data_IF_658510107078
#
_entry.id   IF_658510107078
#
_cell.length_a   1.000
_cell.length_b   1.000
_cell.length_c   1.000
_cell.angle_alpha   90.00
_cell.angle_beta   90.00
_cell.angle_gamma   90.00
#
_symmetry.space_group_name_H-M   'P 1'
#
loop_
_entity.id
_entity.type
_entity.pdbx_description
1 polymer ?
#
# COMPACT_ATOMS: atom_id res chain seq x y z
N UNK A 1 7.18 16.35 -21.16
CA UNK A 1 6.39 15.47 -20.12
C UNK A 1 5.77 14.47 -20.88
N UNK A 2 5.87 13.16 -20.61
CA UNK A 2 5.51 11.74 -21.58
C UNK A 2 4.22 11.94 -20.49
N UNK A 3 3.40 11.90 -21.46
CA UNK A 3 1.89 11.55 -21.17
C UNK A 3 1.89 10.53 -20.56
N UNK A 4 1.56 10.55 -18.84
CA UNK A 4 0.80 9.02 -18.12
C UNK A 4 -0.34 8.21 -19.08
N UNK A 5 0.04 7.21 -19.72
CA UNK A 5 -1.23 6.49 -20.18
C UNK A 5 -1.88 5.91 -19.09
N UNK A 6 -3.30 5.89 -19.04
CA UNK A 6 -4.23 5.42 -18.01
C UNK A 6 -4.27 4.15 -17.68
N UNK A 7 -4.27 3.76 -16.54
CA UNK A 7 -4.67 2.30 -16.16
C UNK A 7 -5.35 1.26 -17.39
N UNK A 8 -6.84 2.19 -17.61
CA UNK A 8 -7.59 2.05 -18.51
C UNK A 8 -6.98 1.86 -20.04
N UNK A 9 -6.37 2.77 -20.66
CA UNK A 9 -5.82 2.67 -21.40
C UNK A 9 -4.50 1.93 -22.02
N UNK A 10 -4.00 1.77 -21.04
CA UNK A 10 -2.62 0.69 -21.17
C UNK A 10 -2.95 -0.80 -21.09
N UNK A 11 -4.24 -1.00 -20.02
CA UNK A 11 -4.82 -2.14 -20.60
C UNK A 11 -5.65 -2.37 -21.59
N UNK A 12 -6.07 -1.70 -22.46
CA UNK A 12 -6.98 -2.14 -23.76
C UNK A 12 -5.50 -1.99 -23.88
N UNK A 13 -5.13 -1.37 -24.32
CA UNK A 13 -3.51 -1.54 -25.34
C UNK A 13 -2.51 -2.89 -25.72
N UNK A 14 -2.74 -3.18 -24.15
CA UNK A 14 -2.10 -4.35 -24.10
C UNK A 14 -2.98 -5.48 -23.53
N UNK A 15 -4.17 -5.76 -23.63
CA UNK A 15 -5.14 -6.61 -23.97
C UNK A 15 -5.44 -6.80 -25.69
N UNK A 16 -5.60 -5.87 -26.37
CA UNK A 16 -5.80 -5.69 -28.02
C UNK A 16 -4.55 -6.09 -28.57
N UNK A 17 -3.36 -6.57 -27.92
CA UNK A 17 -1.83 -6.61 -28.56
C UNK A 17 -1.39 -8.32 -27.87
N UNK A 18 -2.55 -9.07 -26.38
CA UNK A 18 -1.99 -10.24 -25.83
C UNK A 18 -2.62 -11.03 -26.81
N UNK A 19 -1.21 -12.34 -27.12
CA UNK A 19 -1.05 -13.89 -27.98
C UNK A 19 -1.71 -14.53 -26.70
N UNK A 20 -1.03 -14.75 -26.19
CA UNK A 20 -0.77 -15.71 -24.72
C UNK A 20 -2.19 -15.59 -23.61
N UNK A 21 -2.50 -14.66 -23.68
CA UNK A 21 -4.18 -14.58 -22.38
C UNK A 21 -5.21 -12.98 -23.24
N UNK A 22 -6.15 -13.78 -22.72
CA UNK A 22 -7.18 -13.57 -23.35
C UNK A 22 -8.31 -12.74 -21.99
N UNK A 23 -8.78 -11.40 -22.25
CA UNK A 23 -9.60 -11.51 -21.71
C UNK A 23 -11.33 -11.75 -21.36
N UNK A 24 -11.80 -12.39 -20.35
CA UNK A 24 -12.93 -13.35 -20.41
C UNK A 24 -13.94 -12.68 -20.44
N UNK A 25 -14.95 -11.58 -21.36
CA UNK A 25 -15.77 -10.25 -21.18
C UNK A 25 -16.86 -10.59 -20.57
N UNK A 26 -17.50 -12.24 -20.66
CA UNK A 26 -18.97 -13.08 -20.00
C UNK A 26 -18.23 -12.79 -18.32
N UNK A 27 -17.46 -13.61 -18.04
CA UNK A 27 -16.38 -13.71 -16.91
C UNK A 27 -16.51 -12.20 -16.00
N UNK A 28 -15.78 -11.05 -17.10
CA UNK A 28 -15.48 -9.97 -16.48
C UNK A 28 -17.03 -8.88 -16.10
N UNK A 29 -17.80 -9.27 -16.81
CA UNK A 29 -19.46 -8.87 -17.07
C UNK A 29 -19.89 -9.15 -15.50
N UNK A 30 -19.90 -10.43 -15.50
CA UNK A 30 -20.14 -11.36 -13.90
C UNK A 30 -20.03 -10.60 -12.59
N UNK A 31 -18.28 -10.40 -12.70
CA UNK A 31 -18.05 -9.89 -12.14
C UNK A 31 -18.10 -8.82 -11.73
N UNK A 32 -19.04 -7.70 -12.43
CA UNK A 32 -18.98 -5.83 -12.52
C UNK A 32 -20.64 -5.84 -12.17
N UNK A 33 -21.75 -6.88 -12.74
CA UNK A 33 -22.82 -7.15 -12.00
C UNK A 33 -22.93 -7.66 -10.70
N UNK A 34 -22.20 -8.43 -10.00
CA UNK A 34 -22.19 -8.64 -8.53
C UNK A 34 -21.29 -7.92 -7.80
N UNK A 35 -20.90 -6.91 -8.34
CA UNK A 35 -20.42 -5.88 -7.19
C UNK A 35 -21.26 -4.68 -7.69
N UNK A 36 -21.82 -4.33 -8.62
CA UNK A 36 -22.84 -3.37 -8.63
C UNK A 36 -23.55 -3.06 -7.58
N UNK A 37 -24.10 -4.42 -7.33
CA UNK A 37 -25.14 -4.70 -6.72
C UNK A 37 -24.97 -4.37 -4.87
N UNK A 38 -23.45 -4.87 -4.69
CA UNK A 38 -22.96 -4.56 -3.34
C UNK A 38 -22.13 -2.87 -3.58
N UNK A 39 -21.99 -2.30 -4.10
CA UNK A 39 -21.14 -1.37 -4.69
C UNK A 39 -21.53 -0.02 -3.29
N UNK A 40 -23.16 -0.31 -3.04
CA UNK A 40 -23.50 1.13 -1.99
C UNK A 40 -23.79 0.22 -0.76
N UNK A 41 -23.44 -1.37 -0.64
CA UNK A 41 -23.44 -2.15 0.80
C UNK A 41 -22.54 -1.52 1.91
N UNK A 42 -22.49 -1.38 2.86
CA UNK A 42 -21.47 -1.13 4.35
C UNK A 42 -20.77 -1.42 3.74
N UNK A 43 -20.15 -2.57 4.10
CA UNK A 43 -18.91 -3.81 3.75
C UNK A 43 -18.44 -2.94 3.06
N UNK A 44 -18.59 -2.28 1.61
CA UNK A 44 -17.73 -1.57 0.68
C UNK A 44 -17.44 -0.16 1.37
N UNK A 45 -17.84 0.55 2.45
CA UNK A 45 -18.11 1.53 3.31
C UNK A 45 -16.88 1.64 4.15
N UNK A 46 -16.45 3.15 4.53
CA UNK A 46 -15.52 2.99 5.85
C UNK A 46 -15.67 2.57 6.90
N UNK A 47 -17.12 2.16 7.05
CA UNK A 47 -17.50 1.29 8.51
C UNK A 47 -16.99 -0.32 7.96
N UNK A 48 -17.54 -0.76 6.97
CA UNK A 48 -17.10 -1.62 6.54
C UNK A 48 -15.34 -2.25 6.55
N UNK A 49 -14.71 -1.38 5.95
CA UNK A 49 -13.45 -1.87 5.83
C UNK A 49 -12.48 -1.43 7.64
N UNK A 50 -13.52 -0.30 8.02
CA UNK A 50 -12.64 -0.82 9.65
C UNK A 50 -12.91 -1.80 9.93
N UNK A 51 -14.51 -2.56 10.42
CA UNK A 51 -14.92 -3.74 10.68
C UNK A 51 -14.27 -4.80 9.99
N UNK A 52 -13.69 -4.85 9.05
CA UNK A 52 -12.71 -5.93 8.22
C UNK A 52 -11.69 -6.89 8.82
N UNK A 53 -11.27 -5.48 9.73
CA UNK A 53 -10.02 -6.31 10.23
C UNK A 53 -9.49 -5.97 11.65
N UNK A 54 -9.01 -6.21 12.82
CA UNK A 54 -8.59 -5.90 13.53
C UNK A 54 -7.07 -4.56 13.48
N UNK A 55 -6.43 -5.03 12.48
CA UNK A 55 -5.46 -3.78 13.07
C UNK A 55 -5.43 -2.61 12.41
N UNK A 56 -6.99 -2.60 11.04
CA UNK A 56 -7.17 -1.64 10.51
C UNK A 56 -7.75 -0.01 11.21
N UNK A 57 -6.70 1.00 11.08
CA UNK A 57 -7.11 2.05 11.91
C UNK A 57 -8.46 2.54 12.68
N UNK A 58 -9.23 2.65 13.70
CA UNK A 58 -10.63 2.56 14.27
C UNK A 58 -10.67 4.32 13.94
N UNK A 59 -9.76 5.46 13.98
CA UNK A 59 -10.51 6.56 13.45
C UNK A 59 -10.42 6.94 12.12
N UNK A 60 -10.91 8.05 11.88
CA UNK A 60 -10.74 8.34 10.12
C UNK A 60 -10.20 9.45 10.66
N UNK A 61 -8.80 9.87 10.75
CA UNK A 61 -8.41 11.09 11.11
C UNK A 61 -6.47 10.95 10.39
N UNK A 62 -6.06 12.22 10.36
CA UNK A 62 -4.92 12.29 9.87
C UNK A 62 -3.95 11.37 10.47
N UNK A 63 -3.62 10.66 11.34
CA UNK A 63 -3.19 9.01 11.27
C UNK A 63 -3.75 8.06 10.82
N UNK A 64 -4.73 7.87 10.96
CA UNK A 64 -4.91 6.87 9.96
C UNK A 64 -4.45 6.91 8.00
N UNK A 65 -5.28 8.27 7.88
CA UNK A 65 -4.42 8.41 6.50
C UNK A 65 -2.94 8.12 6.34
N UNK A 66 -2.05 8.37 7.19
CA UNK A 66 -0.94 8.59 7.35
C UNK A 66 -0.38 7.03 7.46
N UNK A 67 -1.04 6.15 8.29
CA UNK A 67 -1.12 5.08 8.36
C UNK A 67 -1.63 4.52 6.97
N UNK A 68 -2.46 4.93 6.56
CA UNK A 68 -2.76 3.64 5.65
C UNK A 68 -1.50 4.17 4.33
N UNK A 69 -1.55 5.25 4.20
CA UNK A 69 0.02 5.97 3.01
C UNK A 69 1.14 4.59 3.31
N UNK A 70 1.40 5.07 4.56
CA UNK A 70 2.72 3.82 4.95
C UNK A 70 2.52 2.87 4.26
N UNK A 71 1.32 1.95 4.49
CA UNK A 71 1.54 -0.08 4.59
C UNK A 71 0.91 0.01 3.41
N UNK A 72 0.18 1.39 2.12
CA UNK A 72 0.20 0.66 1.07
C UNK A 72 1.57 1.17 0.10
N UNK A 73 2.32 2.36 0.86
CA UNK A 73 4.01 2.28 0.16
C UNK A 73 4.67 0.73 0.49
N UNK A 74 4.39 0.16 1.53
CA UNK A 74 4.69 -1.28 1.65
C UNK A 74 3.96 -2.35 1.44
N UNK A 75 3.12 -2.32 0.32
CA UNK A 75 2.29 -3.52 0.12
C UNK A 75 2.71 -4.14 -0.86
N UNK A 76 4.32 -4.69 -0.56
CA UNK A 76 4.77 -5.91 -1.75
C UNK A 76 5.29 -6.51 -1.22
N UNK A 77 5.41 -8.33 -2.17
CA UNK A 77 6.43 -9.51 -1.82
C UNK A 77 6.15 -9.62 -0.22
N UNK A 78 5.40 -10.45 -0.34
CA UNK A 78 4.76 -11.04 0.91
C UNK A 78 4.86 -12.44 0.99
N UNK A 79 4.73 -13.19 -0.30
CA UNK A 79 4.88 -14.29 -1.01
C UNK A 79 5.91 -15.46 -0.02
N UNK A 80 5.44 -16.68 -0.20
CA UNK A 80 6.77 -17.85 0.29
C UNK A 80 6.05 -18.77 -0.32
N UNK A 81 7.04 -19.91 -0.90
CA UNK A 81 7.16 -21.04 -1.54
C UNK A 81 6.77 -22.04 -0.39
N UNK A 82 7.21 -21.73 0.53
CA UNK A 82 6.93 -22.86 1.90
C UNK A 82 6.08 -22.70 3.01
N UNK A 83 5.38 -23.06 3.36
CA UNK A 83 4.30 -22.88 4.12
C UNK A 83 4.90 -22.51 5.64
N UNK A 84 6.33 -23.16 5.69
CA UNK A 84 7.00 -23.14 7.32
C UNK A 84 7.93 -21.48 7.18
N UNK A 85 8.42 -21.36 6.16
CA UNK A 85 9.02 -20.55 5.76
C UNK A 85 8.09 -19.02 5.34
N UNK A 86 7.89 -18.78 6.35
CA UNK A 86 6.90 -17.38 6.41
C UNK A 86 7.53 -16.09 7.46
N UNK A 87 7.85 -14.99 6.77
CA UNK A 87 7.46 -13.99 7.60
C UNK A 87 6.04 -13.75 8.95
N UNK A 88 6.28 -13.57 10.17
CA UNK A 88 5.61 -13.33 10.73
C UNK A 88 5.89 -12.68 11.73
N UNK A 89 4.53 -11.84 11.97
CA UNK A 89 4.32 -11.14 13.20
C UNK A 89 3.17 -11.45 14.31
N UNK A 90 4.36 -11.25 15.49
CA UNK A 90 2.98 -11.51 16.88
C UNK A 90 3.35 -10.26 17.13
N UNK A 91 1.63 -10.07 17.50
CA UNK A 91 0.92 -8.28 18.00
C UNK A 91 -0.09 -8.90 18.91
N UNK A 92 -0.20 -8.23 20.02
CA UNK A 92 -1.51 -8.70 20.90
C UNK A 92 -1.34 -9.63 21.09
N UNK A 93 -0.98 -10.79 21.17
CA UNK A 93 -0.70 -12.33 21.47
C UNK A 93 -1.60 -12.43 20.49
N UNK A 94 -1.86 -12.40 19.28
CA UNK A 94 -1.86 -12.98 17.86
C UNK A 94 -0.67 -13.06 16.85
N UNK A 95 -0.67 -13.80 16.02
CA UNK A 95 0.78 -14.59 15.41
C UNK A 95 0.03 -13.75 13.64
N UNK A 96 0.53 -12.71 13.28
CA UNK A 96 0.35 -12.47 12.00
C UNK A 96 1.10 -13.23 10.61
N UNK A 97 0.83 -13.55 9.22
CA UNK A 97 1.05 -13.59 7.73
C UNK A 97 0.67 -12.80 7.00
N UNK A 98 1.58 -12.23 6.18
CA UNK A 98 1.25 -11.37 4.85
C UNK A 98 1.32 -10.28 4.76
N UNK A 99 0.57 -9.67 3.85
CA UNK A 99 -0.17 -7.88 4.38
C UNK A 99 -0.02 -8.14 5.57
N UNK A 100 -0.82 -9.02 6.74
CA UNK A 100 -1.19 -8.60 8.05
C UNK A 100 -0.03 -8.58 9.02
N UNK A 101 0.92 -9.39 8.71
CA UNK A 101 2.28 -8.95 9.40
C UNK A 101 2.98 -7.57 9.20
N UNK A 102 2.50 -6.70 7.64
CA UNK A 102 3.18 -5.63 7.46
C UNK A 102 2.36 -4.53 8.57
N UNK A 103 1.12 -4.74 8.89
CA UNK A 103 0.13 -3.89 9.60
C UNK A 103 0.47 -4.48 10.41
N UNK A 104 0.42 -5.57 11.81
CA UNK A 104 0.96 -5.94 12.58
C UNK A 104 2.28 -5.15 13.09
N UNK A 105 3.65 -5.07 12.20
CA UNK A 105 4.72 -4.35 12.34
C UNK A 105 4.79 -3.20 12.70
N UNK A 106 3.76 -2.36 11.98
CA UNK A 106 3.33 -0.58 12.07
C UNK A 106 2.91 -0.88 13.43
N UNK A 107 1.82 -1.21 13.86
CA UNK A 107 0.91 -1.25 14.58
C UNK A 107 1.96 -1.56 16.23
N UNK A 108 2.39 -2.42 16.36
CA UNK A 108 3.85 -2.54 17.00
C UNK A 108 4.92 -1.52 17.37
N UNK A 109 5.35 -0.99 16.21
CA UNK A 109 6.55 0.58 16.19
C UNK A 109 5.63 1.23 16.87
N UNK A 110 4.34 1.58 16.27
CA UNK A 110 3.08 2.74 16.89
C UNK A 110 3.08 2.56 18.74
N UNK A 111 2.69 1.34 18.96
CA UNK A 111 2.69 1.10 20.61
C UNK A 111 4.09 0.86 21.20
N UNK A 112 4.82 1.04 20.80
CA UNK A 112 6.45 0.76 21.41
C UNK A 112 6.31 2.55 21.29
N UNK A 113 6.30 3.30 20.80
CA UNK A 113 6.38 4.79 20.82
C UNK A 113 7.53 5.12 19.59
N UNK A 114 7.45 4.27 18.66
CA UNK A 114 8.22 4.84 17.71
C UNK A 114 7.56 5.18 16.33
N UNK A 115 6.98 6.55 16.32
CA UNK A 115 6.85 7.55 14.99
C UNK A 115 6.66 7.51 13.43
N UNK A 116 6.50 5.78 13.75
CA UNK A 116 6.53 5.04 11.84
C UNK A 116 5.99 5.60 11.03
N UNK A 117 4.79 6.21 11.44
CA UNK A 117 4.19 7.00 10.03
C UNK A 117 4.17 8.38 9.63
N UNK A 118 5.41 8.68 10.42
CA UNK A 118 5.49 10.22 10.28
C UNK A 118 6.81 10.40 8.85
N UNK A 119 6.56 11.19 7.78
CA UNK A 119 7.46 11.20 7.07
C UNK A 119 8.98 11.96 7.55
N UNK A 120 8.91 12.25 8.69
CA UNK A 120 10.27 13.09 9.45
C UNK A 120 10.74 11.76 9.57
N UNK A 121 10.07 11.14 9.89
CA UNK A 121 10.85 9.71 11.02
C UNK A 121 11.52 8.36 9.76
N UNK A 122 10.74 8.57 8.85
CA UNK A 122 10.82 7.52 7.70
C UNK A 122 11.62 7.88 6.28
N UNK A 123 12.05 9.37 6.43
CA UNK A 123 12.51 10.02 5.62
C UNK A 123 14.45 9.49 6.20
N UNK A 124 14.71 10.10 7.31
CA UNK A 124 16.17 9.85 7.45
C UNK A 124 16.02 8.54 8.21
N UNK A 125 15.51 7.30 8.72
CA UNK A 125 15.50 6.19 9.60
C UNK A 125 16.61 5.40 8.34
N UNK A 126 17.61 4.82 9.92
CA UNK A 126 18.47 4.19 9.22
C UNK A 126 17.87 2.45 9.06
N UNK A 127 18.79 2.19 7.93
CA UNK A 127 18.47 0.61 7.46
C UNK A 127 18.21 -0.86 9.07
N UNK A 128 18.69 -0.01 9.81
CA UNK A 128 18.81 -1.06 10.78
C UNK A 128 17.37 -0.70 11.76
N UNK A 129 17.45 0.60 11.77
CA UNK A 129 15.89 0.72 12.35
C UNK A 129 14.83 0.59 11.52
N UNK A 130 14.58 -0.06 10.10
CA UNK A 130 14.08 -0.49 9.18
C UNK A 130 14.03 -2.09 9.97
N UNK A 131 14.80 -2.82 9.78
CA UNK A 131 14.86 -4.32 10.10
C UNK A 131 14.20 -4.25 11.33
N UNK A 132 14.57 -3.23 12.90
CA UNK A 132 13.93 -3.54 13.78
C UNK A 132 12.53 -3.24 13.98
N UNK A 133 12.09 -2.15 13.34
CA UNK A 133 10.39 -2.02 13.14
C UNK A 133 9.82 -3.73 12.51
N UNK A 134 10.52 -3.68 11.28
CA UNK A 134 9.65 -4.91 10.50
C UNK A 134 11.04 -6.04 10.97
N UNK A 135 10.93 -6.48 12.58
CA UNK A 135 11.57 -7.66 13.15
C UNK A 135 10.88 -9.07 12.56
N UNK A 136 10.83 -9.91 12.41
CA UNK A 136 9.96 -11.41 11.85
C UNK A 136 10.06 -11.92 13.46
N UNK A 137 9.10 -12.68 14.27
CA UNK A 137 9.27 -13.53 15.30
C UNK A 137 9.57 -14.86 15.15
N UNK A 138 10.07 -15.46 13.59
CA UNK A 138 10.34 -16.62 13.06
C UNK A 138 12.28 -15.51 12.50
N UNK A 139 12.94 -17.05 12.10
CA UNK A 139 14.23 -16.84 11.25
C UNK A 139 13.95 -16.44 9.81
N UNK A 140 12.62 -15.55 9.38
CA UNK A 140 12.35 -15.42 7.94
C UNK A 140 12.03 -14.12 8.03
N UNK A 141 13.01 -12.97 7.63
CA UNK A 141 13.23 -11.65 7.75
C UNK A 141 12.40 -11.30 6.73
N UNK A 142 11.50 -10.17 6.49
CA UNK A 142 10.82 -9.82 5.76
C UNK A 142 11.67 -9.45 4.06
N UNK A 143 10.52 -10.09 3.48
CA UNK A 143 11.52 -9.38 2.17
C UNK A 143 11.67 -8.03 1.58
N UNK A 144 12.85 -8.26 1.00
CA UNK A 144 13.00 -7.05 0.12
C UNK A 144 12.95 -5.64 0.99
N UNK A 145 14.03 -6.04 2.34
CA UNK A 145 14.27 -5.12 3.69
C UNK A 145 15.09 -3.67 2.60
N UNK A 146 16.19 -4.02 2.18
CA UNK A 146 16.41 -2.67 1.30
C UNK A 146 15.55 -1.74 0.69
N UNK A 147 14.78 -2.41 -0.29
CA UNK A 147 14.03 -1.41 -1.30
C UNK A 147 13.25 -0.80 -0.52
N UNK A 148 12.87 -1.84 1.03
CA UNK A 148 11.50 -0.74 1.53
C UNK A 148 12.36 0.40 2.69
N UNK A 149 13.35 0.22 3.04
CA UNK A 149 13.89 1.05 3.40
C UNK A 149 14.34 2.18 2.46
N UNK A 150 14.39 2.13 1.33
CA UNK A 150 14.33 3.15 0.05
C UNK A 150 13.37 3.98 -0.19
N UNK A 151 12.46 2.85 -0.64
CA UNK A 151 11.08 3.73 -0.36
C UNK A 151 10.68 4.40 0.20
N UNK A 152 10.78 3.81 1.84
CA UNK A 152 10.52 4.64 2.89
C UNK A 152 10.95 5.98 2.74
N UNK A 153 12.44 6.12 2.79
CA UNK A 153 13.35 7.20 2.76
C UNK A 153 12.66 8.24 1.38
N UNK A 154 12.62 7.89 0.29
CA UNK A 154 12.03 8.44 -0.65
C UNK A 154 10.56 8.79 -0.63
N UNK A 155 9.53 7.82 0.09
CA UNK A 155 8.63 9.10 0.56
C UNK A 155 8.49 10.04 1.43
N UNK A 156 9.60 10.07 2.23
CA UNK A 156 9.34 10.69 3.25
C UNK A 156 9.78 12.19 2.95
N UNK A 157 11.11 12.00 2.09
CA UNK A 157 11.51 13.11 1.29
C UNK A 157 10.65 13.88 0.67
N UNK A 158 9.85 13.10 -0.15
CA UNK A 158 8.82 13.32 -1.16
C UNK A 158 7.81 14.82 -0.24
N UNK A 159 7.04 14.06 0.98
CA UNK A 159 6.32 14.37 2.33
C UNK A 159 6.45 15.42 2.28
N UNK A 160 7.33 15.28 2.90
CA UNK A 160 8.64 17.01 3.69
C UNK A 160 8.53 17.81 2.36
N UNK A 161 9.03 17.86 1.02
CA UNK A 161 9.16 19.07 0.20
C UNK A 161 7.94 19.27 -0.29
N UNK A 162 7.30 18.48 -0.73
CA UNK A 162 6.11 18.64 -1.18
C UNK A 162 4.81 18.81 -1.17
N UNK A 163 4.44 18.12 0.58
CA UNK A 163 3.37 17.79 0.55
C UNK A 163 3.08 18.53 2.67
N UNK A 164 4.48 18.57 2.71
CA UNK A 164 4.51 19.52 4.12
C UNK A 164 4.57 19.08 5.62
N UNK A 165 4.80 17.38 5.03
CA UNK A 165 5.31 16.19 5.89
C UNK A 165 3.97 15.31 5.97
N UNK A 166 2.96 15.69 4.99
CA UNK A 166 1.41 15.19 5.45
C UNK A 166 1.13 14.06 4.23
N UNK A 167 0.52 12.96 3.91
CA UNK A 167 0.22 12.58 2.63
C UNK A 167 -1.68 13.67 2.88
N UNK A 168 -2.25 13.69 3.70
CA UNK A 168 -3.49 14.28 3.90
C UNK A 168 -3.38 15.26 2.67
N UNK A 169 -2.19 16.11 2.96
CA UNK A 169 -2.25 17.44 2.25
C UNK A 169 -2.20 16.78 0.52
N UNK A 170 -1.66 15.43 0.20
CA UNK A 170 -1.53 14.86 -1.09
C UNK A 170 -3.09 14.91 -1.62
N UNK A 171 -3.67 14.20 -1.21
CA UNK A 171 -5.39 14.03 -0.60
C UNK A 171 -5.87 14.81 -1.20
N UNK A 172 -6.48 16.41 0.17
CA UNK A 172 -6.56 17.68 -0.07
C UNK A 172 -6.25 18.10 -1.55
N UNK A 173 -5.22 17.80 -2.04
CA UNK A 173 -4.74 18.44 -3.34
C UNK A 173 -5.88 17.68 -4.60
N UNK A 174 -5.89 16.57 -3.70
CA UNK A 174 -6.86 15.72 -5.41
C UNK A 174 -8.46 15.96 -5.28
N UNK A 175 -8.96 16.99 -4.00
CA UNK A 175 -9.72 18.06 -4.58
C UNK A 175 -10.90 17.20 -5.01
N UNK A 176 -11.13 15.65 -3.81
CA UNK A 176 -12.03 15.16 -4.02
C UNK A 176 -12.49 13.78 -5.35
N UNK A 177 -11.42 14.06 -6.19
CA UNK A 177 -11.20 13.52 -7.65
C UNK A 177 -10.23 12.34 -7.18
N UNK A 178 -10.86 10.86 -7.67
CA UNK A 178 -9.73 9.80 -7.34
C UNK A 178 -8.72 9.51 -8.50
N UNK A 179 -9.51 10.15 -9.79
CA UNK A 179 -8.27 10.36 -10.93
C UNK A 179 -7.22 11.43 -10.36
N UNK A 180 -7.73 12.47 -9.76
CA UNK A 180 -6.84 13.55 -9.94
C UNK A 180 -5.63 12.75 -8.31
N UNK A 181 -5.91 12.11 -7.44
CA UNK A 181 -5.28 11.21 -6.77
C UNK A 181 -4.10 10.51 -7.03
N UNK A 182 -4.66 9.87 -7.63
CA UNK A 182 -3.91 8.88 -8.63
C UNK A 182 -3.04 9.80 -9.70
N UNK A 183 -3.20 10.52 -10.56
CA UNK A 183 -2.21 11.22 -11.14
C UNK A 183 -0.88 11.85 -10.00
N UNK A 184 -1.30 12.95 -8.87
CA UNK A 184 -0.39 13.34 -7.56
C UNK A 184 0.50 11.82 -7.02
N UNK A 185 -0.34 11.26 -7.15
CA UNK A 185 0.62 9.84 -6.61
C UNK A 185 1.67 9.24 -7.70
N UNK A 186 1.34 9.22 -8.74
CA UNK A 186 2.46 8.89 -10.11
C UNK A 186 3.46 9.62 -10.30
N UNK A 187 2.51 10.81 -10.06
CA UNK A 187 3.45 12.22 -10.64
C UNK A 187 4.75 12.53 -9.18
N UNK A 188 4.50 11.94 -7.98
CA UNK A 188 5.80 11.87 -7.04
C UNK A 188 6.31 10.80 -6.59
N UNK A 189 5.55 10.01 -5.91
CA UNK A 189 5.93 8.86 -5.77
C UNK A 189 6.31 7.61 -6.83
N UNK A 190 8.08 7.27 -7.18
CA UNK A 190 8.41 6.92 -7.91
C UNK A 190 7.93 5.07 -7.61
N UNK A 191 8.35 5.18 -6.83
CA UNK A 191 7.99 3.90 -5.66
C UNK A 191 6.38 2.96 -6.64
N UNK A 192 5.33 3.92 -6.52
CA UNK A 192 3.97 3.70 -7.21
C UNK A 192 3.83 3.42 -8.67
N UNK A 193 5.22 3.83 -9.27
CA UNK A 193 5.01 3.41 -11.11
C UNK A 193 5.69 2.13 -11.45
N UNK A 194 5.06 0.84 -10.62
CA UNK A 194 4.79 -0.22 -11.89
C UNK A 194 4.63 -0.17 -13.16
N UNK A 195 5.39 0.02 -13.81
CA UNK A 195 5.58 0.33 -15.60
C UNK A 195 6.52 -0.35 -16.22
N UNK A 196 6.00 -1.05 -17.20
CA UNK A 196 6.98 -1.50 -17.82
C UNK A 196 6.53 -1.46 -19.68
N UNK A 197 7.58 -1.11 -20.54
CA UNK A 197 7.49 -1.46 -21.68
C UNK A 197 6.55 -2.32 -22.27
N UNK A 198 5.71 -2.98 -22.98
CA UNK A 198 5.00 -3.75 -23.85
C UNK A 198 5.62 -4.27 -24.60
N UNK A 199 6.26 -5.27 -25.06
CA UNK A 199 7.03 -5.21 -26.17
C UNK A 199 6.04 -6.48 -27.47
#
# INVERSE_FOLDING_TARGET
MESFVSPLESARFIAGRSTDVTVDEDGARLVAEGLFDRAGAEEFGLSGWKKLHELNPRAADQQAVDWVFLVDTLNFSFWSDQEEHKYLVKYKGKTYSGYWSLCAAVNRALDDGIPITSASYFATMTLDQVKHVFRSDTEVSIPLIEERHRVLNESGIILLEKFGGSFLTCVKKSDKSAQKLLRLVLENFPSFRDEAMFE
#
